data_IF_975522667482
#
_entry.id   IF_975522667482
#
_cell.length_a   1.000
_cell.length_b   1.000
_cell.length_c   1.000
_cell.angle_alpha   90.00
_cell.angle_beta   90.00
_cell.angle_gamma   90.00
#
_symmetry.space_group_name_H-M   'P 1'
#
loop_
_entity.id
_entity.type
_entity.pdbx_description
1 polymer ?
#
# COMPACT_ATOMS: atom_id res chain seq x y z
N UNK A 1 -49.45 1.94 -3.99
CA UNK A 1 -49.02 0.92 -4.26
C UNK A 1 -47.94 0.97 -5.24
N UNK A 2 -46.15 0.89 -5.11
CA UNK A 2 -45.89 0.56 -3.87
C UNK A 2 -44.75 1.59 -4.02
N UNK A 3 -44.12 2.61 -3.28
CA UNK A 3 -43.05 2.93 -3.10
C UNK A 3 -41.62 2.24 -2.33
N UNK A 4 -41.25 1.76 -3.40
CA UNK A 4 -39.93 0.70 -2.82
C UNK A 4 -38.80 0.87 -3.32
N UNK A 5 -37.88 1.38 -2.46
CA UNK A 5 -36.34 1.10 -2.44
C UNK A 5 -35.41 2.51 -2.08
N UNK A 6 -35.70 2.60 -0.62
CA UNK A 6 -34.34 2.91 -0.01
C UNK A 6 -33.02 2.04 0.07
N UNK A 7 -31.96 2.07 -0.02
CA UNK A 7 -30.68 1.16 0.93
C UNK A 7 -30.24 0.66 -0.62
N UNK A 8 -29.22 1.72 -1.61
CA UNK A 8 -27.96 1.30 -2.13
C UNK A 8 -26.82 1.62 -0.79
N UNK A 9 -26.67 0.29 -0.43
CA UNK A 9 -25.35 -0.12 0.33
C UNK A 9 -23.72 0.66 0.01
N UNK A 10 -23.12 1.81 1.06
CA UNK A 10 -21.66 2.18 0.55
C UNK A 10 -20.71 0.72 0.78
N UNK A 11 -21.01 -0.06 -0.24
CA UNK A 11 -20.04 -1.11 -0.16
C UNK A 11 -19.07 -1.45 -1.86
N UNK A 12 -18.11 -0.43 -1.54
CA UNK A 12 -16.46 -1.09 -2.51
C UNK A 12 -15.37 0.19 -2.13
N UNK A 13 -14.66 -0.04 -0.77
CA UNK A 13 -14.04 -1.10 -0.66
C UNK A 13 -13.19 -1.28 -1.80
N UNK A 14 -12.15 -0.81 -1.55
CA UNK A 14 -10.65 -1.66 -1.91
C UNK A 14 -10.29 -1.16 -3.75
N UNK A 15 -10.28 0.26 -3.33
CA UNK A 15 -9.61 1.04 -4.72
C UNK A 15 -8.38 0.98 -5.11
N UNK A 16 -8.02 0.30 -4.25
CA UNK A 16 -6.34 -0.21 -3.96
C UNK A 16 -4.97 -1.05 -4.78
N UNK A 17 -5.93 -1.88 -5.47
CA UNK A 17 -5.48 -3.25 -6.18
C UNK A 17 -4.68 -2.81 -7.29
N UNK A 18 -4.96 -1.64 -7.83
CA UNK A 18 -3.85 -1.34 -8.99
C UNK A 18 -2.56 -0.75 -9.03
N UNK A 19 -2.34 -0.12 -7.80
CA UNK A 19 -1.28 0.41 -7.52
C UNK A 19 -0.35 -0.33 -6.84
N UNK A 20 -0.49 -1.12 -6.47
CA UNK A 20 0.15 -2.27 -5.84
C UNK A 20 1.46 -2.34 -5.69
N UNK A 21 2.36 -2.36 -7.69
CA UNK A 21 3.45 -2.69 -8.21
C UNK A 21 4.12 -0.89 -8.11
N UNK A 22 3.35 -0.12 -7.90
CA UNK A 22 3.51 1.38 -7.74
C UNK A 22 4.12 1.76 -6.41
N UNK A 23 2.90 1.12 -5.36
CA UNK A 23 3.34 1.58 -3.71
C UNK A 23 4.54 1.23 -3.49
N UNK A 24 5.11 2.80 -3.15
CA UNK A 24 6.49 2.59 -2.12
C UNK A 24 5.93 2.59 -0.78
N UNK A 25 6.87 1.99 -0.69
CA UNK A 25 6.91 1.64 0.68
C UNK A 25 7.64 2.09 1.81
N UNK A 26 7.91 2.33 2.81
CA UNK A 26 8.89 2.73 3.96
C UNK A 26 9.64 1.85 4.56
N UNK A 27 11.03 1.91 4.71
CA UNK A 27 12.10 1.48 5.62
C UNK A 27 11.91 1.66 6.26
N UNK A 28 11.83 0.14 7.28
CA UNK A 28 11.45 0.75 8.67
C UNK A 28 13.16 0.48 9.19
N UNK A 29 14.31 0.38 9.07
CA UNK A 29 15.58 0.70 9.14
C UNK A 29 16.03 1.86 8.81
N UNK A 30 15.96 2.67 7.83
CA UNK A 30 16.53 3.33 7.41
C UNK A 30 15.38 4.74 7.50
N UNK A 31 14.35 4.48 6.99
CA UNK A 31 13.52 5.58 6.74
C UNK A 31 13.14 6.18 5.33
N UNK A 32 13.54 5.46 4.91
CA UNK A 32 13.42 5.67 3.01
C UNK A 32 12.60 5.31 2.74
N UNK A 33 11.95 6.10 1.47
CA UNK A 33 10.70 5.23 0.33
C UNK A 33 11.33 5.08 -0.98
N UNK A 34 11.43 3.70 -0.31
CA UNK A 34 11.43 2.57 -1.51
C UNK A 34 10.24 1.73 -2.32
N UNK A 35 10.58 1.83 -3.53
CA UNK A 35 8.96 0.95 -4.33
C UNK A 35 9.02 -0.48 -3.84
N UNK A 36 8.11 -1.13 -3.49
CA UNK A 36 7.42 -2.29 -2.37
C UNK A 36 8.11 -3.80 -3.57
N UNK A 37 8.50 -3.24 -5.38
CA UNK A 37 9.29 -4.32 -6.28
C UNK A 37 10.62 -4.65 -5.82
N UNK A 38 11.22 -2.94 -5.34
CA UNK A 38 12.81 -3.45 -4.80
C UNK A 38 13.12 -3.18 -3.27
N UNK A 39 11.98 -3.23 -2.28
CA UNK A 39 12.28 -3.17 -0.78
C UNK A 39 12.99 -4.56 -0.57
N UNK A 40 13.08 -5.50 -1.12
CA UNK A 40 13.93 -6.77 -0.66
C UNK A 40 15.36 -6.39 -1.23
N UNK A 41 15.41 -5.69 -2.30
CA UNK A 41 16.96 -5.71 -2.64
C UNK A 41 17.38 -4.24 -1.56
N UNK A 42 16.96 -3.58 -1.90
CA UNK A 42 16.92 -2.16 -0.84
C UNK A 42 17.87 -2.95 0.57
N UNK A 43 16.71 -3.52 1.21
CA UNK A 43 17.14 -4.14 2.29
C UNK A 43 18.19 -5.27 2.82
N UNK A 44 18.87 -5.42 1.08
CA UNK A 44 19.80 -6.66 1.09
C UNK A 44 21.12 -5.86 0.84
N UNK A 45 21.00 -4.93 0.03
CA UNK A 45 22.24 -4.44 -0.68
C UNK A 45 22.37 -2.38 -0.22
N UNK A 46 20.94 -1.92 -0.07
CA UNK A 46 20.88 -0.11 0.09
C UNK A 46 20.87 0.20 1.63
N UNK A 47 20.65 -0.80 2.17
CA UNK A 47 20.17 -0.27 3.37
C UNK A 47 20.95 -0.51 4.37
N UNK A 48 21.83 0.60 4.88
CA UNK A 48 22.74 0.51 6.26
C UNK A 48 22.92 0.10 6.90
N UNK A 49 21.70 -0.77 6.92
CA UNK A 49 21.77 -2.04 7.88
C UNK A 49 21.53 -1.61 9.95
N UNK A 50 22.25 -0.13 9.68
CA UNK A 50 22.26 0.83 11.19
C UNK A 50 20.85 1.37 11.59
N UNK A 51 20.08 0.75 12.63
CA UNK A 51 19.11 1.39 13.25
C UNK A 51 20.13 2.14 13.84
N UNK A 52 19.40 3.71 13.35
CA UNK A 52 19.90 4.96 14.44
C UNK A 52 19.17 5.44 15.73
#
# INVERSE_FOLDING_TARGET
>A
MTDETDGIDDRGDDGDSVDVARARRECDVCGASVPAATYREHLLKECPGEPR
#
